data_IF_630744690752
#
_entry.id   IF_630744690752
#
_cell.length_a   1.000
_cell.length_b   1.000
_cell.length_c   1.000
_cell.angle_alpha   90.00
_cell.angle_beta   90.00
_cell.angle_gamma   90.00
#
_symmetry.space_group_name_H-M   'P 1'
#
loop_
_entity.id
_entity.type
_entity.pdbx_description
1 polymer ?
#
# COMPACT_ATOMS: atom_id res chain seq x y z
N UNK A 1 -4.20 -6.90 -17.06
CA UNK A 1 -3.10 -6.14 -16.05
C UNK A 1 -4.73 -5.47 -14.86
N UNK A 2 -4.83 -5.75 -14.28
CA UNK A 2 -5.88 -5.22 -13.19
C UNK A 2 -5.86 -3.01 -13.76
N UNK A 3 -6.58 -2.59 -13.55
CA UNK A 3 -6.47 -0.73 -13.84
C UNK A 3 -6.10 -0.61 -12.07
N UNK A 4 -5.36 0.57 -11.92
CA UNK A 4 -5.74 0.82 -10.58
C UNK A 4 -6.85 1.53 -9.91
N UNK A 5 -6.84 1.48 -8.99
CA UNK A 5 -8.48 2.29 -8.45
C UNK A 5 -8.29 2.74 -7.27
N UNK A 6 -9.13 3.97 -6.70
CA UNK A 6 -8.87 4.48 -4.89
C UNK A 6 -9.24 3.00 -4.48
N UNK A 7 -8.33 2.39 -3.53
CA UNK A 7 -8.94 1.47 -2.09
C UNK A 7 -8.77 2.55 -0.85
N UNK A 8 -9.31 1.89 -0.07
CA UNK A 8 -9.69 3.03 1.30
C UNK A 8 -8.63 2.92 2.13
N UNK A 9 -7.55 3.13 2.73
CA UNK A 9 -6.27 2.86 3.32
C UNK A 9 -6.26 1.62 4.98
N UNK A 10 -7.88 2.12 5.78
CA UNK A 10 -8.30 1.41 6.20
C UNK A 10 -8.71 -0.31 6.23
N UNK A 11 -8.96 -0.09 5.06
CA UNK A 11 -9.41 -1.49 4.60
C UNK A 11 -8.58 -2.30 4.06
N UNK A 12 -7.07 -1.69 3.96
CA UNK A 12 -5.75 -2.57 3.74
C UNK A 12 -5.10 -3.10 5.04
N UNK A 13 -5.18 -4.73 4.97
CA UNK A 13 -4.50 -5.30 5.89
C UNK A 13 -3.04 -5.39 5.24
N UNK A 14 -2.21 -5.27 6.24
CA UNK A 14 -0.95 -5.48 5.87
C UNK A 14 0.12 -5.98 6.83
N UNK A 15 0.49 -7.42 6.17
CA UNK A 15 0.87 -8.79 6.85
C UNK A 15 2.28 -8.27 7.84
N UNK A 16 2.00 -9.32 8.94
CA UNK A 16 3.19 -8.75 10.21
C UNK A 16 4.99 -8.71 9.59
N UNK A 17 4.36 -9.87 8.87
CA UNK A 17 6.32 -10.23 8.56
C UNK A 17 6.93 -9.17 7.17
N UNK A 18 5.79 -8.51 6.07
CA UNK A 18 6.26 -7.23 5.77
C UNK A 18 6.49 -5.86 6.51
N UNK A 19 6.32 -6.03 7.73
CA UNK A 19 6.52 -4.62 8.25
C UNK A 19 7.97 -4.75 8.93
N UNK A 20 8.47 -5.53 9.03
CA UNK A 20 10.00 -5.92 9.16
C UNK A 20 11.04 -5.40 8.42
N UNK A 21 11.85 -4.30 8.84
CA UNK A 21 12.64 -4.10 7.48
C UNK A 21 12.42 -2.78 6.87
N UNK A 22 11.33 -2.06 7.14
CA UNK A 22 11.49 -0.65 6.28
C UNK A 22 12.64 -0.26 6.83
N UNK A 23 13.05 1.21 5.61
CA UNK A 23 13.82 2.08 5.53
C UNK A 23 13.11 2.94 5.83
N UNK A 24 13.37 4.25 7.03
CA UNK A 24 12.83 5.01 7.46
C UNK A 24 12.90 6.27 7.04
N UNK A 25 14.58 6.19 5.89
CA UNK A 25 14.80 7.59 4.96
C UNK A 25 13.73 7.54 3.98
N UNK A 26 13.69 6.11 3.70
CA UNK A 26 13.38 5.94 2.37
C UNK A 26 11.31 6.15 2.14
N UNK A 27 10.92 5.53 3.21
CA UNK A 27 9.35 6.16 3.63
C UNK A 27 9.29 7.37 3.39
N UNK A 28 10.45 8.49 4.32
CA UNK A 28 10.34 9.96 4.34
C UNK A 28 10.07 10.63 3.25
N UNK A 29 10.93 10.43 1.94
CA UNK A 29 11.42 10.74 0.79
C UNK A 29 9.88 9.90 -0.16
N UNK A 30 9.38 9.01 0.15
CA UNK A 30 8.28 8.45 -0.51
C UNK A 30 6.96 9.34 0.08
N UNK A 31 6.82 9.72 1.17
CA UNK A 31 5.52 10.66 1.48
C UNK A 31 5.95 12.14 1.29
N UNK A 32 6.95 12.27 1.15
CA UNK A 32 7.05 13.79 0.72
C UNK A 32 6.81 13.73 -0.44
N UNK A 33 6.95 12.93 -1.79
CA UNK A 33 6.89 12.89 -2.81
C UNK A 33 5.11 12.60 -3.39
N UNK A 34 4.67 12.16 -2.44
CA UNK A 34 3.38 11.56 -2.19
C UNK A 34 2.24 13.00 -2.13
N UNK A 35 3.07 13.86 -1.36
CA UNK A 35 2.53 15.36 -0.74
C UNK A 35 2.64 15.92 -1.77
N UNK A 36 3.37 16.52 -2.60
CA UNK A 36 3.87 16.97 -3.73
C UNK A 36 3.26 16.64 -5.04
N UNK A 37 3.07 15.21 -5.62
CA UNK A 37 3.28 15.00 -7.13
C UNK A 37 1.97 14.02 -7.25
N UNK A 38 1.64 13.19 -5.52
CA UNK A 38 0.64 12.67 -5.65
C UNK A 38 1.44 10.69 -6.05
N UNK A 39 0.57 9.86 -5.64
CA UNK A 39 1.28 8.33 -5.64
C UNK A 39 1.10 8.29 -7.44
N UNK A 40 2.08 8.24 -8.04
CA UNK A 40 2.56 7.89 -9.15
C UNK A 40 2.68 6.27 -9.35
N UNK A 41 3.21 5.29 -8.32
CA UNK A 41 3.29 4.10 -8.67
C UNK A 41 2.37 2.87 -7.62
N UNK A 42 0.86 2.28 -8.59
CA UNK A 42 -0.01 2.14 -7.35
C UNK A 42 0.48 0.33 -6.48
N UNK A 43 0.04 0.56 -5.67
CA UNK A 43 0.68 -0.76 -4.56
C UNK A 43 -0.22 -1.93 -5.09
N UNK A 44 0.02 -3.46 -5.08
CA UNK A 44 -0.44 -4.46 -5.41
C UNK A 44 -1.43 -5.13 -4.38
N UNK A 45 -2.41 -5.30 -4.17
CA UNK A 45 -3.32 -5.66 -3.48
C UNK A 45 -4.17 -6.91 -3.79
N UNK A 46 -4.54 -8.10 -2.32
CA UNK A 46 -5.53 -9.52 -2.76
C UNK A 46 -6.32 -8.98 -2.23
N UNK A 47 -7.84 -9.14 -2.83
CA UNK A 47 -9.19 -9.30 -1.96
C UNK A 47 -9.32 -10.07 -0.83
N UNK A 48 -9.70 -10.22 0.48
CA UNK A 48 -9.83 -10.99 1.41
C UNK A 48 -11.47 -10.98 1.36
N UNK A 49 -12.24 -11.58 0.30
CA UNK A 49 -13.39 -11.74 0.43
C UNK A 49 -14.26 -12.41 1.83
N UNK A 50 -13.68 -12.85 2.56
CA UNK A 50 -13.91 -13.50 4.45
C UNK A 50 -14.16 -12.01 5.19
N UNK A 51 -12.95 -11.61 5.11
CA UNK A 51 -12.88 -10.44 5.86
C UNK A 51 -13.07 -8.81 5.07
N UNK A 52 -13.98 -8.85 3.88
CA UNK A 52 -14.10 -7.78 3.37
C UNK A 52 -13.34 -6.25 3.04
N UNK A 53 -11.61 -6.74 2.85
CA UNK A 53 -10.62 -6.35 3.49
C UNK A 53 -9.49 -6.55 2.24
N UNK A 54 -8.37 -5.99 1.92
CA UNK A 54 -7.60 -6.16 1.29
C UNK A 54 -6.14 -6.43 2.14
N UNK A 55 -5.60 -7.26 1.10
CA UNK A 55 -4.10 -7.57 1.78
C UNK A 55 -3.27 -7.53 1.01
N UNK A 56 -1.77 -6.66 1.44
CA UNK A 56 -1.08 -6.13 0.82
C UNK A 56 -0.46 -7.37 0.37
N UNK A 57 0.56 -7.10 -1.00
CA UNK A 57 0.82 -8.10 -2.08
C UNK A 57 2.30 -7.01 -2.29
N UNK A 58 2.00 -6.12 -2.52
CA UNK A 58 3.19 -5.68 -3.06
C UNK A 58 3.09 -3.81 -2.59
N UNK A 59 4.19 -3.31 -2.70
CA UNK A 59 4.57 -1.77 -2.34
C UNK A 59 5.68 -1.06 -1.31
#
# INVERSE_FOLDING_TARGET
MSKPEPISIDRIYVPVKRRRNLDAEAVRRIAESILEVGQEAPILVRPDEDQHRYVLLDG
#
